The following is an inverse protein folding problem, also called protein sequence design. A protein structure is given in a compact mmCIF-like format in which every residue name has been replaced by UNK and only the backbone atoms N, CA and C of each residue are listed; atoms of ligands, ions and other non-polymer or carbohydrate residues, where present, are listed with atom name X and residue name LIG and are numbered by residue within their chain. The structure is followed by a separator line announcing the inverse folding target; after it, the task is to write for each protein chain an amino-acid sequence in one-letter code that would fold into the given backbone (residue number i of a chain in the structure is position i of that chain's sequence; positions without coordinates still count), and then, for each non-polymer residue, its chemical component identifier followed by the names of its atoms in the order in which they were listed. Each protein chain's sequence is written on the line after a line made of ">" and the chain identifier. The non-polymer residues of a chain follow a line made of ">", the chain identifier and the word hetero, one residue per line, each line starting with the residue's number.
data_IF_513020048240
#
_entry.id   IF_513020048240
#
_cell.length_a   1.000
_cell.length_b   1.000
_cell.length_c   1.000
_cell.angle_alpha   90.00
_cell.angle_beta   90.00
_cell.angle_gamma   90.00
#
_symmetry.space_group_name_H-M   'P 1'
#
loop_
_entity.id
_entity.type
_entity.pdbx_description
1 polymer ?
#
# COMPACT_ATOMS: atom_id res chain seq x y z
N UNK A 1 -19.96 20.97 8.66
CA UNK A 1 -18.20 20.32 8.11
C UNK A 1 -17.74 19.27 8.04
N UNK A 2 -18.12 17.93 8.03
CA UNK A 2 -17.93 16.41 7.75
C UNK A 2 -17.84 16.49 6.32
N UNK A 3 -18.49 17.01 5.49
CA UNK A 3 -18.77 16.36 4.28
C UNK A 3 -17.76 17.13 3.51
N UNK A 4 -16.96 17.78 3.14
CA UNK A 4 -15.68 18.43 2.35
C UNK A 4 -14.63 17.88 2.81
N UNK A 5 -14.75 17.40 3.86
CA UNK A 5 -13.63 16.56 4.07
C UNK A 5 -13.60 15.07 3.90
N UNK A 6 -14.78 14.58 3.87
CA UNK A 6 -14.78 12.68 3.01
C UNK A 6 -15.08 13.04 1.77
N UNK A 7 -15.21 13.74 1.60
CA UNK A 7 -15.18 14.28 -0.24
C UNK A 7 -13.68 14.03 -0.51
N UNK A 8 -13.29 15.39 0.00
CA UNK A 8 -11.97 15.39 -0.29
C UNK A 8 -10.96 14.05 -0.22
N UNK A 9 -10.85 13.45 1.15
CA UNK A 9 -10.59 12.45 1.30
C UNK A 9 -10.76 11.26 -0.10
N UNK A 10 -11.65 10.92 -0.32
CA UNK A 10 -12.23 9.80 -1.49
C UNK A 10 -11.90 10.71 -3.39
N UNK A 11 -11.76 11.72 -3.22
CA UNK A 11 -11.20 12.23 -4.37
C UNK A 11 -9.73 12.29 -4.68
N UNK A 12 -9.07 12.03 -3.76
CA UNK A 12 -7.87 11.88 -3.41
C UNK A 12 -7.22 10.77 -4.01
N UNK A 13 -8.01 9.76 -3.48
CA UNK A 13 -8.23 8.13 -3.57
C UNK A 13 -7.96 8.19 -5.44
N UNK A 14 -9.25 8.81 -6.15
CA UNK A 14 -9.15 8.62 -7.50
C UNK A 14 -8.43 9.18 -8.01
N UNK A 15 -7.77 10.60 -7.82
CA UNK A 15 -6.50 11.32 -8.66
C UNK A 15 -5.09 10.44 -8.29
N UNK A 16 -5.21 9.49 -7.69
CA UNK A 16 -4.01 8.67 -7.50
C UNK A 16 -4.04 7.65 -8.63
N UNK A 17 -5.49 6.73 -8.85
CA UNK A 17 -5.60 6.25 -10.08
C UNK A 17 -5.58 6.73 -11.21
N UNK A 18 -6.27 7.92 -11.70
CA UNK A 18 -5.70 8.94 -12.38
C UNK A 18 -4.29 8.83 -13.23
N UNK A 19 -3.69 9.38 -12.15
CA UNK A 19 -1.91 9.48 -12.33
C UNK A 19 -1.48 7.78 -12.87
N UNK A 20 -1.73 6.75 -12.46
CA UNK A 20 -1.53 5.59 -12.62
C UNK A 20 -2.01 5.21 -14.03
N UNK A 21 -3.76 5.76 -14.48
CA UNK A 21 -3.88 5.56 -15.66
C UNK A 21 -3.40 6.31 -16.75
N UNK A 22 -3.24 7.60 -16.82
CA UNK A 22 -3.64 8.29 -17.87
C UNK A 22 -2.44 9.08 -17.63
N UNK A 23 -1.45 9.45 -16.54
CA UNK A 23 -0.40 9.62 -16.84
C UNK A 23 0.65 8.80 -16.90
N UNK A 24 0.07 7.27 -16.74
CA UNK A 24 1.41 6.17 -16.93
C UNK A 24 2.37 6.18 -16.21
N UNK A 25 1.96 6.46 -15.00
CA UNK A 25 2.89 6.70 -14.07
C UNK A 25 3.34 5.10 -13.43
N UNK A 26 4.42 4.08 -13.63
CA UNK A 26 4.22 2.86 -13.16
C UNK A 26 4.63 2.45 -12.30
N UNK A 27 3.99 2.22 -11.02
CA UNK A 27 4.92 1.31 -10.00
C UNK A 27 5.74 0.31 -10.32
N UNK A 28 7.54 1.00 -9.92
CA UNK A 28 8.42 -0.42 -10.14
C UNK A 28 8.53 -0.86 -8.91
N UNK A 29 9.02 -1.91 -8.67
CA UNK A 29 9.57 -2.94 -7.53
C UNK A 29 10.64 -1.85 -6.52
N UNK A 30 10.95 -1.17 -7.11
CA UNK A 30 11.64 -0.17 -6.32
C UNK A 30 10.91 1.04 -5.50
N UNK A 31 9.81 1.57 -6.23
CA UNK A 31 8.77 1.86 -5.85
C UNK A 31 8.24 1.33 -4.05
N UNK A 32 8.22 -0.04 -4.49
CA UNK A 32 7.13 -1.31 -4.18
C UNK A 32 8.25 -1.05 -2.18
N UNK A 33 9.68 -1.13 -2.43
CA UNK A 33 10.48 -1.15 -1.54
C UNK A 33 11.18 0.49 -0.41
N UNK A 34 10.90 1.35 -1.16
CA UNK A 34 10.52 2.37 -0.84
C UNK A 34 9.43 2.93 -0.09
N UNK A 35 8.25 2.38 -0.40
CA UNK A 35 6.91 2.41 0.73
C UNK A 35 6.96 1.22 1.56
N UNK A 36 7.58 -0.26 1.35
CA UNK A 36 7.81 -0.52 2.71
C UNK A 36 8.73 -0.08 3.48
N UNK A 37 9.70 1.08 3.62
CA UNK A 37 10.31 1.60 4.15
C UNK A 37 10.01 2.44 4.79
N UNK A 38 9.05 3.72 4.04
CA UNK A 38 8.30 4.37 4.62
C UNK A 38 7.51 4.00 5.56
N UNK A 39 6.65 3.21 5.14
CA UNK A 39 5.73 1.95 6.44
C UNK A 39 6.34 1.71 7.74
N UNK A 40 7.26 1.20 7.88
CA UNK A 40 8.35 1.03 8.85
C UNK A 40 8.52 2.05 10.02
N UNK A 41 8.91 3.01 9.11
CA UNK A 41 9.05 5.01 9.45
C UNK A 41 8.22 4.76 10.15
N UNK A 42 6.99 5.14 9.46
CA UNK A 42 5.62 5.85 9.74
C UNK A 42 5.27 4.89 11.23
N UNK A 43 5.46 3.38 11.32
CA UNK A 43 5.07 2.58 12.28
C UNK A 43 5.52 2.98 14.00
N UNK A 44 7.01 3.19 13.68
CA UNK A 44 8.20 3.73 14.84
C UNK A 44 7.13 5.03 15.26
N UNK A 45 6.90 5.74 14.37
CA UNK A 45 6.56 7.35 14.55
C UNK A 45 5.46 6.94 15.18
N UNK A 46 4.62 6.43 14.88
CA UNK A 46 3.39 5.98 15.31
C UNK A 46 3.48 5.43 17.12
N UNK A 47 4.22 4.66 16.72
CA UNK A 47 4.63 3.72 18.42
C UNK A 47 5.18 5.20 19.40
N UNK A 48 5.76 6.05 19.00
CA UNK A 48 6.07 6.98 19.98
C UNK A 48 5.18 7.91 19.95
N UNK A 49 4.30 8.66 19.08
CA UNK A 49 3.26 9.10 19.76
C UNK A 49 2.25 8.51 20.18
N UNK A 50 2.06 7.60 20.44
CA UNK A 50 1.00 7.14 20.74
C UNK A 50 1.61 6.80 22.38
N UNK A 51 2.79 6.37 22.41
CA UNK A 51 3.56 6.10 23.73
C UNK A 51 3.58 7.79 24.78
N UNK A 52 3.47 8.85 23.85
CA UNK A 52 3.11 10.66 24.50
C UNK A 52 1.97 10.85 24.53
N UNK A 53 1.16 10.68 23.68
CA UNK A 53 0.18 10.56 23.99
C UNK A 53 -1.12 9.93 24.68
N UNK A 54 -0.62 8.75 24.73
CA UNK A 54 -1.53 7.57 25.13
C UNK A 54 -2.40 7.03 24.14
N UNK A 55 -2.56 7.65 23.02
CA UNK A 55 -3.71 7.20 22.30
C UNK A 55 -3.01 5.91 21.51
N UNK A 56 -3.90 5.46 20.48
CA UNK A 56 -4.08 4.45 19.79
C UNK A 56 -4.05 4.52 17.91
N UNK A 57 -2.87 5.33 17.68
CA UNK A 57 -2.83 5.94 16.56
C UNK A 57 -2.43 4.77 15.26
N UNK A 58 -3.40 4.60 14.32
CA UNK A 58 -2.81 3.12 13.10
C UNK A 58 -2.88 1.99 14.14
N UNK A 59 -4.30 1.79 14.93
CA UNK A 59 -4.57 1.02 15.90
C UNK A 59 -3.02 -0.07 16.02
N UNK A 60 -1.66 0.58 16.54
CA UNK A 60 -0.97 -0.37 16.85
C UNK A 60 -0.74 -0.60 18.28
N UNK A 61 -1.55 0.05 18.87
CA UNK A 61 -1.13 -0.01 20.53
C UNK A 61 -2.28 -1.53 20.64
N UNK A 62 -3.71 -0.76 20.28
CA UNK A 62 -4.23 -2.16 20.81
C UNK A 62 -5.74 -2.14 19.29
N UNK A 63 -5.94 -3.26 19.43
CA UNK A 63 -6.84 -3.60 18.47
C UNK A 63 -8.22 -2.34 18.85
N UNK A 64 -9.03 -2.35 17.58
CA UNK A 64 -10.37 -1.46 17.40
C UNK A 64 -11.17 -2.36 18.29
N UNK A 65 -11.97 -1.73 19.27
CA UNK A 65 -13.06 -2.13 20.04
C UNK A 65 -14.50 -3.22 19.11
N UNK A 66 -14.52 -2.56 17.72
CA UNK A 66 -15.09 -3.33 16.92
C UNK A 66 -14.29 -4.71 16.04
N UNK A 67 -15.60 -5.79 15.86
CA UNK A 67 -14.95 -6.83 15.17
C UNK A 67 -14.38 -5.91 13.35
N UNK A 68 -12.85 -6.58 13.51
CA UNK A 68 -12.62 -6.35 11.96
C UNK A 68 -11.54 -7.69 11.45
N UNK A 69 -10.88 -7.38 10.17
CA UNK A 69 -10.25 -7.86 9.65
C UNK A 69 -9.10 -7.92 10.42
N UNK A 70 -8.61 -7.29 10.88
CA UNK A 70 -7.03 -7.34 12.23
C UNK A 70 -7.47 -8.01 13.70
N UNK A 71 -8.33 -8.79 13.64
CA UNK A 71 -8.90 -9.71 14.89
C UNK A 71 -8.67 -11.17 14.05
N UNK A 72 -8.26 -11.51 12.90
CA UNK A 72 -7.80 -12.53 12.04
C UNK A 72 -6.62 -12.46 12.06
N UNK A 73 -6.31 -11.31 12.01
CA UNK A 73 -4.19 -11.42 12.06
C UNK A 73 -3.29 -11.63 12.83
N UNK A 74 -3.95 -12.30 13.75
CA UNK A 74 -3.39 -12.39 15.21
C UNK A 74 -3.12 -11.74 16.77
N UNK A 75 -2.59 -12.17 17.45
CA UNK A 75 -2.36 -11.74 18.93
C UNK A 75 -1.15 -10.29 18.76
N UNK A 76 -1.56 -9.38 19.45
CA UNK A 76 -0.38 -8.13 19.82
C UNK A 76 1.15 -8.70 19.98
N UNK A 77 1.85 -8.66 19.99
CA UNK A 77 2.13 -7.60 18.88
C UNK A 77 2.48 -8.51 17.39
N UNK A 78 1.64 -9.53 16.97
CA UNK A 78 2.12 -10.40 15.78
C UNK A 78 1.30 -9.72 14.89
N UNK A 79 -0.12 -9.62 14.87
CA UNK A 79 -1.18 -8.82 13.68
C UNK A 79 0.26 -7.53 13.45
N UNK A 80 0.99 -6.91 13.52
CA UNK A 80 1.57 -5.69 12.97
C UNK A 80 2.30 -5.94 12.13
N UNK A 81 3.14 -7.65 12.36
CA UNK A 81 4.03 -8.05 11.29
C UNK A 81 2.67 -8.91 10.54
N UNK A 82 1.89 -9.19 10.25
CA UNK A 82 0.67 -9.81 9.54
C UNK A 82 0.46 -8.50 8.69
N UNK A 83 0.21 -7.49 9.05
CA UNK A 83 -0.64 -5.90 8.22
C UNK A 83 1.09 -5.41 7.38
N UNK A 84 2.25 -5.60 7.63
CA UNK A 84 2.87 -5.97 6.75
C UNK A 84 3.03 -6.44 5.77
N UNK A 85 3.15 -7.63 5.89
CA UNK A 85 2.80 -8.91 5.06
C UNK A 85 1.58 -8.47 3.99
N UNK A 86 0.48 -8.29 5.22
CA UNK A 86 -0.79 -8.29 3.98
C UNK A 86 -0.48 -6.61 3.19
N UNK A 87 0.52 -5.62 3.64
CA UNK A 87 0.54 -4.49 2.30
C UNK A 87 1.49 -4.95 1.68
N UNK A 88 2.56 -6.00 1.89
CA UNK A 88 3.57 -6.32 0.78
C UNK A 88 2.94 -6.57 -0.10
N UNK A 89 1.55 -7.83 0.22
CA UNK A 89 0.90 -8.80 -0.69
C UNK A 89 0.18 -7.62 -1.38
N UNK A 90 -0.88 -6.85 -0.93
CA UNK A 90 -1.53 -5.77 -1.97
C UNK A 90 -0.67 -5.07 -3.10
N UNK A 91 0.64 -4.75 -2.41
CA UNK A 91 1.18 -3.64 -3.36
C UNK A 91 1.74 -4.21 -4.48
N UNK A 92 2.32 -5.96 -4.34
CA UNK A 92 2.41 -6.83 -5.28
C UNK A 92 1.38 -7.32 -6.15
N UNK A 93 0.04 -7.18 -5.84
CA UNK A 93 -1.08 -7.63 -6.42
C UNK A 93 -1.23 -6.43 -7.53
N UNK A 94 -1.27 -4.94 -7.02
CA UNK A 94 -1.10 -3.78 -7.64
C UNK A 94 0.03 -3.80 -8.60
N UNK A 95 1.23 -4.16 -8.42
CA UNK A 95 2.10 -4.70 -9.38
C UNK A 95 1.83 -5.27 -10.52
N UNK A 96 0.93 -6.55 -10.32
CA UNK A 96 1.15 -7.90 -11.22
C UNK A 96 1.02 -6.99 -12.68
N UNK A 97 -0.27 -6.58 -13.05
CA UNK A 97 -1.27 -6.13 -14.29
C UNK A 97 -0.01 -6.04 -15.08
N UNK A 98 0.70 -4.51 -14.35
CA UNK A 98 1.97 -4.09 -14.57
C UNK A 98 3.24 -4.68 -15.06
N UNK A 99 3.48 -5.56 -14.43
CA UNK A 99 4.61 -6.60 -14.71
C UNK A 99 4.52 -7.65 -16.31
N UNK A 100 2.77 -8.06 -16.73
CA UNK A 100 2.50 -8.80 -17.33
C UNK A 100 2.59 -7.80 -18.97
N UNK A 101 2.57 -6.72 -18.65
CA UNK A 101 2.60 -5.70 -20.01
C UNK A 101 3.43 -5.74 -21.05
N UNK A 102 4.74 -6.39 -20.56
CA UNK A 102 6.21 -6.16 -20.68
C UNK A 102 6.15 -7.25 -22.11
N UNK A 103 5.84 -8.11 -22.36
CA UNK A 103 5.85 -9.39 -22.93
C UNK A 103 5.48 -9.38 -24.42
N UNK A 104 4.79 -8.66 -25.20
CA UNK A 104 4.79 -8.59 -26.50
C UNK A 104 5.29 -7.82 -27.77
N UNK A 105 6.54 -7.38 -27.54
CA UNK A 105 7.34 -6.54 -28.79
C UNK A 105 8.95 -7.43 -28.05
N UNK A 106 9.15 -8.63 -28.59
CA UNK A 106 10.76 -8.90 -28.84
C UNK A 106 10.95 -9.87 -30.17
N UNK A 107 9.41 -10.78 -30.73
CA UNK A 107 9.98 -11.47 -31.52
C UNK A 107 9.81 -11.64 -32.97
N UNK A 108 9.55 -10.12 -33.02
CA UNK A 108 9.22 -9.84 -35.00
C UNK A 108 10.46 -9.37 -35.24
N UNK A 109 11.61 -9.21 -34.69
CA UNK A 109 13.20 -8.88 -35.12
C UNK A 109 13.59 -9.58 -35.67
N UNK A 110 13.53 -10.94 -35.24
CA UNK A 110 14.16 -11.98 -35.78
C UNK A 110 14.04 -13.10 -37.64
N UNK A 111 12.57 -12.58 -37.79
CA UNK A 111 12.56 -13.28 -38.77
C UNK A 111 12.56 -12.38 -40.25
N UNK A 112 13.18 -11.28 -40.27
CA UNK A 112 13.28 -10.52 -41.43
C UNK A 112 14.78 -10.42 -41.38
N UNK A 113 15.89 -11.12 -41.16
CA UNK A 113 17.32 -11.59 -41.64
C UNK A 113 17.44 -12.80 -41.44
N UNK A 114 16.48 -13.55 -41.91
CA UNK A 114 16.54 -15.18 -42.63
C UNK A 114 16.51 -15.00 -44.48
#
# INVERSE_FOLDING_TARGET
>A
MPFLCTFQAHTALYACLFMTWVEGYRPTLRSVWKTMGFLNVLLLVALLVNHFTGGNYLFVSHKPENPSLIDYLGEYPWYILSLEVVALAVFLLLYWPFAWGKKAISSSSQEMSS
#
